data_IF_804184213356
#
_entry.id   IF_804184213356
#
_cell.length_a   1.000
_cell.length_b   1.000
_cell.length_c   1.000
_cell.angle_alpha   90.00
_cell.angle_beta   90.00
_cell.angle_gamma   90.00
#
_symmetry.space_group_name_H-M   'P 1'
#
loop_
_entity.id
_entity.type
_entity.pdbx_description
1 polymer ?
#
# COMPACT_ATOMS: atom_id res chain seq x y z
N UNK A 1 45.70 20.02 -14.15
CA UNK A 1 44.29 19.62 -14.80
C UNK A 1 43.26 18.79 -13.63
N UNK A 2 42.69 19.77 -12.36
CA UNK A 2 42.12 19.59 -11.24
C UNK A 2 40.87 20.47 -11.61
N UNK A 3 39.98 20.79 -12.30
CA UNK A 3 39.07 21.64 -12.16
C UNK A 3 37.64 21.18 -12.80
N UNK A 4 37.63 20.00 -13.01
CA UNK A 4 36.23 19.30 -13.52
C UNK A 4 35.69 18.39 -12.82
N UNK A 5 35.90 18.40 -11.33
CA UNK A 5 35.70 16.86 -10.86
C UNK A 5 35.17 17.59 -9.15
N UNK A 6 34.78 18.73 -9.39
CA UNK A 6 34.44 19.34 -7.47
C UNK A 6 32.93 19.53 -7.47
N UNK A 7 32.47 19.03 -8.85
CA UNK A 7 30.70 19.48 -8.65
C UNK A 7 29.80 18.66 -8.87
N UNK A 8 30.12 17.26 -8.70
CA UNK A 8 29.06 16.08 -8.62
C UNK A 8 29.16 15.90 -7.29
N UNK A 9 28.23 16.07 -6.81
CA UNK A 9 28.14 15.84 -5.06
C UNK A 9 27.60 14.36 -4.76
N UNK A 10 27.75 13.93 -3.74
CA UNK A 10 27.72 12.19 -3.55
C UNK A 10 26.05 12.23 -3.63
N UNK A 11 25.47 11.37 -4.19
CA UNK A 11 23.73 11.13 -4.78
C UNK A 11 23.53 11.94 -5.89
N UNK A 12 24.02 12.53 -6.64
CA UNK A 12 24.13 13.43 -7.81
C UNK A 12 23.78 12.44 -8.98
N UNK A 13 24.82 11.10 -8.97
CA UNK A 13 25.40 10.05 -9.98
C UNK A 13 23.89 8.80 -9.57
N UNK A 14 23.22 8.52 -10.68
CA UNK A 14 22.32 8.22 -10.35
C UNK A 14 23.26 6.30 -10.21
N UNK A 15 22.84 5.54 -9.18
CA UNK A 15 23.56 4.53 -9.05
C UNK A 15 23.32 3.59 -10.31
N UNK A 16 23.64 1.73 -9.85
CA UNK A 16 23.12 1.18 -11.04
C UNK A 16 21.78 1.02 -11.33
N UNK A 17 21.17 0.59 -12.22
CA UNK A 17 19.67 0.90 -12.51
C UNK A 17 18.71 -0.80 -12.00
N UNK A 18 17.71 -0.81 -11.41
CA UNK A 18 17.14 -1.73 -11.06
C UNK A 18 17.19 -2.89 -12.49
N UNK A 19 17.04 -4.09 -12.26
CA UNK A 19 16.70 -5.41 -13.34
C UNK A 19 15.26 -4.67 -13.71
N UNK A 20 14.84 -5.30 -15.11
CA UNK A 20 13.23 -5.32 -15.70
C UNK A 20 12.32 -5.59 -14.54
N UNK A 21 12.78 -7.09 -13.77
CA UNK A 21 11.96 -7.30 -13.29
C UNK A 21 12.00 -7.15 -11.99
N UNK A 22 13.17 -6.39 -11.12
CA UNK A 22 12.92 -5.76 -9.96
C UNK A 22 12.25 -4.25 -9.90
N UNK A 23 12.38 -3.81 -11.42
CA UNK A 23 11.01 -2.90 -11.53
C UNK A 23 9.83 -3.09 -11.49
N UNK A 24 9.32 -3.97 -12.16
CA UNK A 24 8.16 -4.10 -12.57
C UNK A 24 7.38 -4.83 -10.97
N UNK A 25 8.47 -5.91 -10.10
CA UNK A 25 8.14 -6.49 -8.33
C UNK A 25 7.89 -4.75 -7.93
N UNK A 26 7.97 -4.14 -8.15
CA UNK A 26 8.85 -2.77 -6.80
C UNK A 26 7.78 -2.16 -7.18
N UNK A 27 7.33 -1.43 -8.76
CA UNK A 27 6.51 -0.39 -8.77
C UNK A 27 4.90 -0.89 -9.13
N UNK A 28 4.82 -2.18 -9.55
CA UNK A 28 3.89 -2.59 -9.96
C UNK A 28 2.92 -3.75 -9.23
N UNK A 29 4.09 -5.25 -9.09
CA UNK A 29 3.50 -6.11 -7.71
C UNK A 29 3.26 -5.51 -6.28
N UNK A 30 4.10 -4.93 -6.17
CA UNK A 30 4.22 -4.34 -4.67
C UNK A 30 2.69 -4.05 -3.95
N UNK A 31 2.74 -2.78 -4.53
CA UNK A 31 1.53 -1.81 -4.56
C UNK A 31 0.16 -2.47 -4.64
N UNK A 32 -0.21 -3.61 -5.58
CA UNK A 32 -1.03 -3.99 -6.01
C UNK A 32 -1.61 -4.91 -5.11
N UNK A 33 -0.41 -5.71 -4.40
CA UNK A 33 -0.34 -6.90 -3.58
C UNK A 33 -0.85 -6.23 -2.09
N UNK A 34 -0.47 -5.13 -1.95
CA UNK A 34 -1.01 -4.01 -0.99
C UNK A 34 -2.02 -3.73 -1.19
N UNK A 35 -2.27 -3.07 -1.77
CA UNK A 35 -3.97 -2.85 -2.64
C UNK A 35 -4.91 -4.13 -1.85
N UNK A 36 -4.48 -5.20 -2.45
CA UNK A 36 -5.35 -6.16 -2.60
C UNK A 36 -5.35 -7.03 -1.13
N UNK A 37 -4.59 -6.89 0.03
CA UNK A 37 -4.23 -7.13 1.60
C UNK A 37 -5.16 -6.02 1.83
N UNK A 38 -5.22 -4.75 1.53
CA UNK A 38 -6.38 -3.77 2.60
C UNK A 38 -7.73 -3.86 1.80
N UNK A 39 -8.03 -3.94 1.15
CA UNK A 39 -9.45 -4.70 0.22
C UNK A 39 -9.67 -5.46 0.44
N UNK A 40 -9.21 -6.84 0.89
CA UNK A 40 -9.39 -8.17 1.75
C UNK A 40 -9.82 -7.92 3.02
N UNK A 41 -9.23 -7.18 3.81
CA UNK A 41 -9.27 -6.96 5.36
C UNK A 41 -10.55 -5.99 5.55
N UNK A 42 -10.81 -4.91 4.52
CA UNK A 42 -12.22 -4.13 4.37
C UNK A 42 -12.97 -5.08 4.46
N UNK A 43 -13.06 -6.02 3.24
CA UNK A 43 -14.23 -6.76 2.53
C UNK A 43 -14.61 -7.48 3.76
N UNK A 44 -13.76 -8.05 4.46
CA UNK A 44 -13.97 -8.78 5.84
C UNK A 44 -14.41 -7.89 7.15
N UNK A 45 -13.71 -6.85 7.12
CA UNK A 45 -14.51 -6.27 8.12
C UNK A 45 -15.87 -5.46 7.68
N UNK A 46 -16.10 -5.20 6.59
CA UNK A 46 -17.39 -4.55 6.38
C UNK A 46 -18.35 -5.63 6.48
N UNK A 47 -18.67 -6.74 6.62
CA UNK A 47 -19.78 -7.66 6.95
C UNK A 47 -20.51 -7.23 8.10
N UNK A 48 -21.83 -7.24 7.93
CA UNK A 48 -22.94 -6.24 8.65
C UNK A 48 -22.85 -6.93 9.97
N UNK A 49 -22.80 -5.72 11.17
CA UNK A 49 -22.55 -7.13 12.34
C UNK A 49 -23.97 -6.90 12.62
N UNK A 50 -24.51 -7.80 13.02
CA UNK A 50 -26.08 -8.25 12.91
C UNK A 50 -26.19 -7.62 14.41
N UNK A 51 -27.42 -6.66 13.63
CA UNK A 51 -27.78 -5.82 14.32
C UNK A 51 -28.69 -6.52 15.79
N UNK A 52 -28.22 -6.20 16.85
CA UNK A 52 -28.75 -6.99 18.21
C UNK A 52 -30.45 -7.23 18.15
N UNK A 53 -30.74 -8.16 17.43
CA UNK A 53 -32.62 -8.23 17.71
C UNK A 53 -33.18 -6.74 18.76
N UNK A 54 -33.83 -5.51 17.80
CA UNK A 54 -34.34 -4.88 18.85
C UNK A 54 -35.07 -5.95 20.00
N UNK A 55 -34.26 -6.05 21.04
CA UNK A 55 -34.96 -6.65 22.22
C UNK A 55 -36.46 -5.66 22.62
N UNK A 56 -37.21 -7.03 22.19
CA UNK A 56 -39.12 -6.96 22.34
C UNK A 56 -39.68 -6.64 23.92
N UNK A 57 -38.84 -5.55 24.19
CA UNK A 57 -39.36 -4.65 25.11
C UNK A 57 -40.27 -3.36 24.37
N UNK A 58 -41.08 -3.73 23.59
CA UNK A 58 -42.21 -2.59 22.96
C UNK A 58 -43.54 -3.46 22.47
N UNK A 59 -44.11 -4.40 23.27
CA UNK A 59 -45.30 -4.22 23.23
C UNK A 59 -45.80 -4.39 24.35
N UNK A 60 -46.28 -3.15 25.03
CA UNK A 60 -47.42 -2.46 26.29
C UNK A 60 -48.67 -2.43 25.32
N UNK A 61 -49.71 -2.97 25.23
CA UNK A 61 -51.07 -2.87 25.42
C UNK A 61 -51.85 -4.11 24.72
#
# INVERSE_FOLDING_TARGET
MHLFMSGVEDGTVAGPGLRAIETVITFLIIPVAMFLVIAGLSWIGSRPRTTKKQSSITSIN
#
